data_IF_123767905817
#
_entry.id   IF_123767905817
#
_cell.length_a   1.000
_cell.length_b   1.000
_cell.length_c   1.000
_cell.angle_alpha   90.00
_cell.angle_beta   90.00
_cell.angle_gamma   90.00
#
_symmetry.space_group_name_H-M   'P 1'
#
loop_
_entity.id
_entity.type
_entity.pdbx_description
1 polymer ?
#
# COMPACT_ATOMS: atom_id res chain seq x y z
N UNK A 1 -15.72 -0.62 -36.98
CA UNK A 1 -14.28 -0.62 -35.58
C UNK A 1 -14.19 -1.44 -34.64
N UNK A 2 -14.17 -2.49 -34.53
CA UNK A 2 -14.28 -3.70 -33.00
C UNK A 2 -13.21 -2.81 -31.78
N UNK A 3 -14.22 -2.22 -31.14
CA UNK A 3 -12.91 -1.88 -29.64
C UNK A 3 -12.12 -2.97 -29.28
N UNK A 4 -11.29 -3.64 -29.28
CA UNK A 4 -10.34 -4.60 -28.86
C UNK A 4 -10.66 -4.11 -27.49
N UNK A 5 -11.64 -4.74 -26.71
CA UNK A 5 -11.90 -4.41 -24.99
C UNK A 5 -10.92 -4.42 -24.51
N UNK A 6 -9.45 -5.90 -24.37
CA UNK A 6 -8.42 -6.09 -24.08
C UNK A 6 -7.78 -5.35 -24.45
N UNK A 7 -7.26 -4.81 -25.42
CA UNK A 7 -6.08 -3.59 -25.54
C UNK A 7 -6.30 -2.44 -25.08
N UNK A 8 -7.72 -2.16 -24.90
CA UNK A 8 -7.65 -0.78 -24.47
C UNK A 8 -7.65 -1.09 -22.57
N UNK A 9 -8.08 -2.15 -22.42
CA UNK A 9 -7.86 -2.16 -20.89
C UNK A 9 -6.48 -2.57 -20.76
N UNK A 10 -5.60 -3.31 -20.76
CA UNK A 10 -4.36 -3.18 -21.02
C UNK A 10 -3.57 -2.22 -20.84
N UNK A 11 -3.93 -0.72 -21.95
CA UNK A 11 -3.49 0.73 -22.60
C UNK A 11 -3.99 1.54 -21.00
N UNK A 12 -4.82 1.09 -20.65
CA UNK A 12 -5.65 1.93 -19.55
C UNK A 12 -4.94 1.74 -18.53
N UNK A 13 -4.52 0.31 -17.85
CA UNK A 13 -4.01 0.18 -16.79
C UNK A 13 -2.58 0.77 -17.25
N UNK A 14 -1.63 0.26 -17.96
CA UNK A 14 -0.47 0.96 -18.21
C UNK A 14 -0.31 2.69 -18.14
N UNK A 15 -0.43 2.76 -18.78
CA UNK A 15 -1.15 4.49 -18.54
C UNK A 15 -1.35 4.80 -17.46
N UNK A 16 -2.26 4.82 -16.55
CA UNK A 16 -2.98 5.33 -15.54
C UNK A 16 -1.49 5.23 -14.66
N UNK A 17 -0.75 3.78 -14.62
CA UNK A 17 0.37 3.41 -13.60
C UNK A 17 1.38 4.31 -13.77
N UNK A 18 2.00 4.65 -15.11
CA UNK A 18 2.59 5.27 -15.63
C UNK A 18 2.67 6.86 -15.11
N UNK A 19 1.82 7.14 -15.08
CA UNK A 19 1.05 8.54 -14.88
C UNK A 19 1.10 8.94 -13.38
N UNK A 20 0.66 7.67 -12.78
CA UNK A 20 0.48 8.19 -11.02
C UNK A 20 2.38 7.96 -10.87
N UNK A 21 3.38 7.00 -11.15
CA UNK A 21 4.37 7.00 -11.62
C UNK A 21 5.18 8.75 -11.91
N UNK A 22 5.12 9.27 -12.56
CA UNK A 22 5.40 10.45 -13.13
C UNK A 22 4.81 11.61 -12.16
N UNK A 23 3.37 11.25 -11.82
CA UNK A 23 3.10 12.34 -10.20
C UNK A 23 3.77 12.09 -9.17
N UNK A 24 4.05 10.91 -8.40
CA UNK A 24 4.75 10.80 -7.38
C UNK A 24 6.54 11.28 -7.59
N UNK A 25 7.55 10.61 -8.87
CA UNK A 25 8.22 11.75 -8.71
C UNK A 25 8.25 12.98 -9.22
N UNK A 26 7.29 13.94 -9.82
CA UNK A 26 7.13 15.07 -9.52
C UNK A 26 6.70 15.59 -8.55
N UNK A 27 6.23 15.04 -7.18
CA UNK A 27 5.41 15.56 -5.58
C UNK A 27 6.95 15.42 -5.15
N UNK A 28 7.60 14.77 -5.76
CA UNK A 28 9.01 14.88 -4.29
C UNK A 28 10.40 15.71 -4.82
N UNK A 29 10.17 15.78 -6.18
CA UNK A 29 11.20 16.74 -7.03
C UNK A 29 10.67 18.63 -6.85
N UNK A 30 9.29 18.26 -7.04
CA UNK A 30 8.88 19.64 -7.65
C UNK A 30 7.70 19.70 -7.26
N UNK A 31 7.68 19.70 -5.72
CA UNK A 31 6.07 19.62 -5.09
C UNK A 31 5.70 21.28 -4.72
N UNK A 32 3.87 20.95 -5.40
CA UNK A 32 3.40 22.03 -5.28
C UNK A 32 2.88 23.17 -4.63
N UNK A 33 3.41 22.95 -3.76
CA UNK A 33 3.64 24.28 -1.99
C UNK A 33 5.07 23.83 -1.51
N UNK A 34 6.20 23.64 -2.39
CA UNK A 34 7.71 23.78 -1.64
C UNK A 34 7.75 22.31 -0.73
N UNK A 35 7.18 21.90 -0.14
CA UNK A 35 7.13 20.65 0.66
C UNK A 35 6.50 19.22 0.52
N UNK A 36 7.49 18.12 -0.16
CA UNK A 36 6.91 17.13 -0.45
C UNK A 36 6.21 16.62 0.76
N UNK A 37 5.78 15.07 0.48
CA UNK A 37 4.68 14.39 1.48
C UNK A 37 5.53 13.98 2.90
N UNK A 38 6.62 13.54 2.50
CA UNK A 38 7.44 13.66 3.70
C UNK A 38 8.32 14.38 4.41
N UNK A 39 8.19 15.80 4.18
CA UNK A 39 8.29 16.85 4.90
C UNK A 39 6.60 17.14 5.83
N UNK A 40 5.47 17.61 4.71
CA UNK A 40 4.48 17.00 5.82
C UNK A 40 3.86 16.58 6.70
N UNK A 41 4.57 15.24 6.49
CA UNK A 41 4.20 14.66 7.70
C UNK A 41 5.06 14.53 8.57
N UNK A 42 6.34 15.41 8.31
CA UNK A 42 7.55 15.46 9.62
C UNK A 42 6.95 16.91 10.52
N UNK A 43 6.44 18.08 9.58
CA UNK A 43 6.20 19.07 10.26
C UNK A 43 4.54 19.25 10.33
N UNK A 44 3.44 19.09 9.60
CA UNK A 44 2.45 19.16 9.84
C UNK A 44 1.56 17.65 10.62
N UNK A 45 2.10 16.33 10.61
CA UNK A 45 1.56 15.49 11.51
C UNK A 45 3.01 14.88 12.38
N UNK A 46 3.58 15.80 13.18
CA UNK A 46 4.97 15.36 13.74
C UNK A 46 4.46 15.06 14.92
N UNK A 47 3.05 14.61 15.57
CA UNK A 47 2.78 14.53 17.05
C UNK A 47 1.68 13.17 16.37
N UNK A 48 1.24 12.60 15.09
CA UNK A 48 1.10 11.43 14.97
C UNK A 48 1.80 10.32 14.48
N UNK A 49 1.83 9.67 16.09
CA UNK A 49 3.10 9.06 16.87
C UNK A 49 3.12 7.48 16.01
N UNK A 50 2.02 7.09 15.02
CA UNK A 50 2.12 6.50 14.07
C UNK A 50 2.78 6.56 12.44
N UNK A 51 3.02 7.65 12.25
CA UNK A 51 3.88 8.24 10.92
C UNK A 51 4.90 7.29 10.93
N UNK A 52 5.51 6.53 10.45
CA UNK A 52 6.56 5.87 10.08
C UNK A 52 7.78 6.47 9.83
N UNK A 53 9.14 6.52 9.90
CA UNK A 53 10.44 7.42 9.53
C UNK A 53 10.49 7.41 7.89
N UNK A 54 11.01 8.22 7.64
CA UNK A 54 10.79 8.85 6.28
C UNK A 54 11.57 7.90 5.01
N UNK A 55 12.76 6.86 5.23
CA UNK A 55 12.98 5.55 4.80
C UNK A 55 11.73 4.67 4.31
N UNK A 56 10.70 4.98 5.18
CA UNK A 56 9.83 3.87 5.18
C UNK A 56 8.94 4.44 3.66
N UNK A 57 9.29 5.05 2.95
CA UNK A 57 8.12 5.55 1.72
C UNK A 57 9.15 5.52 0.84
N UNK A 58 10.60 5.06 0.80
CA UNK A 58 10.93 4.41 -0.53
C UNK A 58 10.61 3.24 -1.40
N UNK A 59 9.66 2.45 -0.01
CA UNK A 59 8.86 1.21 -0.48
C UNK A 59 7.69 1.46 -2.31
N UNK A 60 7.84 3.27 -2.32
CA UNK A 60 7.51 3.65 -3.48
C UNK A 60 8.08 2.90 -4.80
N UNK A 61 9.37 3.55 -4.76
CA UNK A 61 10.22 2.38 -5.29
C UNK A 61 10.17 1.21 -6.18
N UNK A 62 9.69 0.07 -5.08
CA UNK A 62 9.16 -1.43 -5.31
C UNK A 62 8.01 -1.29 -5.85
N UNK A 63 6.98 -0.68 -5.12
CA UNK A 63 5.72 -0.94 -5.71
C UNK A 63 5.65 -0.53 -6.78
N UNK A 64 5.69 0.89 -7.47
CA UNK A 64 6.09 1.32 -8.77
C UNK A 64 6.74 -0.06 -9.73
N UNK A 65 8.21 -0.10 -9.34
CA UNK A 65 8.80 -0.83 -10.46
C UNK A 65 8.09 -2.44 -10.33
N UNK A 66 7.26 -2.57 -9.68
CA UNK A 66 6.66 -4.02 -9.08
C UNK A 66 4.88 -4.07 -10.68
N UNK A 67 4.66 -2.47 -10.67
CA UNK A 67 3.34 -1.98 -11.28
C UNK A 67 3.71 -1.85 -12.70
N UNK A 68 4.63 -1.50 -12.69
CA UNK A 68 5.48 -0.80 -14.31
C UNK A 68 5.36 -2.86 -14.79
N UNK A 69 6.38 -3.41 -14.10
CA UNK A 69 6.42 -4.59 -14.71
C UNK A 69 5.31 -5.44 -15.12
N UNK A 70 4.44 -5.80 -13.94
CA UNK A 70 2.96 -5.94 -14.28
C UNK A 70 2.37 -5.45 -15.47
N UNK A 71 1.79 -3.97 -15.76
CA UNK A 71 1.72 -3.35 -16.73
C UNK A 71 2.13 -3.60 -18.36
N UNK A 72 3.84 -3.66 -18.25
CA UNK A 72 4.05 -4.10 -19.40
C UNK A 72 3.87 -5.90 -19.34
N UNK A 73 3.81 -6.98 -18.45
CA UNK A 73 3.55 -8.50 -18.49
C UNK A 73 2.10 -8.55 -19.11
N UNK A 74 1.20 -7.40 -18.66
CA UNK A 74 -0.20 -7.51 -19.32
C UNK A 74 -0.56 -7.04 -20.89
N UNK A 75 0.62 -6.45 -21.03
CA UNK A 75 0.49 -5.50 -22.39
C UNK A 75 0.99 -6.60 -23.74
N UNK A 76 1.86 -7.43 -23.19
CA UNK A 76 2.38 -8.50 -23.59
C UNK A 76 1.77 -9.21 -24.78
N UNK A 77 1.47 -9.39 -26.43
CA UNK A 77 0.90 -10.09 -26.59
C UNK A 77 0.46 -11.55 -26.91
N UNK A 78 1.13 -12.49 -26.29
CA UNK A 78 0.86 -13.53 -25.90
C UNK A 78 -0.07 -13.73 -24.93
N UNK A 79 0.09 -12.83 -23.92
CA UNK A 79 -0.69 -12.34 -22.55
C UNK A 79 -2.36 -11.93 -22.93
N UNK A 80 -2.38 -11.64 -24.37
CA UNK A 80 -3.58 -10.63 -24.45
C UNK A 80 -4.99 -11.39 -23.96
N UNK A 81 -5.10 -12.22 -24.37
CA UNK A 81 -6.29 -13.65 -24.09
C UNK A 81 -6.24 -14.05 -22.77
N UNK A 82 -5.55 -13.80 -22.13
CA UNK A 82 -5.04 -14.96 -20.61
C UNK A 82 -6.03 -14.70 -19.70
N UNK A 83 -6.80 -15.50 -19.77
CA UNK A 83 -8.07 -15.44 -18.64
C UNK A 83 -8.02 -14.70 -17.37
N UNK A 84 -6.83 -14.86 -16.81
CA UNK A 84 -6.45 -14.16 -14.98
C UNK A 84 -6.02 -12.38 -15.37
N UNK A 85 -5.34 -12.37 -16.39
CA UNK A 85 -5.21 -11.13 -17.13
C UNK A 85 -6.43 -10.42 -17.33
N UNK A 86 -7.33 -11.02 -17.83
CA UNK A 86 -8.53 -10.27 -18.08
C UNK A 86 -9.25 -9.90 -16.47
N UNK A 87 -8.90 -10.45 -15.72
CA UNK A 87 -9.63 -10.37 -14.13
C UNK A 87 -9.21 -9.24 -13.93
N UNK A 88 -8.03 -8.54 -14.20
CA UNK A 88 -7.32 -7.12 -14.05
C UNK A 88 -8.98 -6.09 -13.73
N UNK A 89 -9.29 -5.92 -15.07
CA UNK A 89 -10.34 -5.02 -15.32
C UNK A 89 -9.65 -3.48 -15.18
N UNK A 90 -10.17 -2.79 -14.92
CA UNK A 90 -9.77 -1.14 -14.60
C UNK A 90 -9.54 -1.07 -13.41
N UNK A 91 -9.21 -1.84 -12.15
CA UNK A 91 -9.45 -1.56 -10.96
C UNK A 91 -8.03 -0.77 -10.70
N UNK A 92 -6.94 -1.54 -11.38
CA UNK A 92 -5.43 -0.36 -11.33
C UNK A 92 -5.53 0.89 -12.19
N UNK A 93 -6.33 0.67 -13.17
CA UNK A 93 -6.67 2.27 -13.29
C UNK A 93 -7.15 3.46 -12.65
N UNK A 94 -8.09 2.99 -12.06
CA UNK A 94 -9.15 3.32 -11.07
C UNK A 94 -8.00 3.53 -10.03
N UNK A 95 -7.32 2.74 -9.10
CA UNK A 95 -6.12 2.75 -7.93
C UNK A 95 -5.44 4.10 -8.41
N UNK A 96 -5.06 3.98 -9.43
CA UNK A 96 -3.71 4.71 -9.76
C UNK A 96 -4.33 6.22 -10.39
N UNK A 97 -5.57 6.14 -10.90
CA UNK A 97 -6.17 7.57 -10.84
C UNK A 97 -6.21 8.64 -9.34
N UNK A 98 -6.94 7.80 -8.86
CA UNK A 98 -7.19 8.13 -7.21
C UNK A 98 -5.62 8.20 -6.67
N UNK A 99 -4.83 7.49 -6.66
CA UNK A 99 -3.57 7.64 -6.15
C UNK A 99 -3.25 9.39 -6.51
N UNK A 100 -2.67 9.23 -8.27
CA UNK A 100 -2.84 11.13 -8.03
C UNK A 100 -3.51 11.87 -7.69
N UNK A 101 -4.76 11.58 -7.68
CA UNK A 101 -5.69 12.83 -6.66
C UNK A 101 -5.18 12.80 -5.64
N UNK A 102 -4.79 11.45 -4.74
CA UNK A 102 -3.92 11.76 -3.51
C UNK A 102 -3.26 12.37 -3.10
N UNK A 103 -2.37 12.13 -3.88
CA UNK A 103 -0.67 13.16 -3.98
C UNK A 103 -1.46 14.81 -3.91
N UNK A 104 -1.72 15.13 -5.04
CA UNK A 104 -2.25 16.28 -5.57
C UNK A 104 -3.05 16.91 -3.68
N UNK A 105 -4.23 15.97 -3.50
CA UNK A 105 -4.90 16.71 -2.27
C UNK A 105 -4.06 17.04 -0.91
N UNK A 106 -3.30 15.89 -0.75
CA UNK A 106 -2.09 15.65 0.50
C UNK A 106 -1.17 17.34 0.16
N UNK A 107 -0.55 17.32 -0.61
CA UNK A 107 0.51 18.84 -0.84
C UNK A 107 -0.27 19.87 -0.97
N UNK A 108 -1.78 19.58 -1.31
CA UNK A 108 -2.50 20.80 -1.25
C UNK A 108 -3.35 21.43 0.20
N UNK A 109 -3.04 20.51 1.35
CA UNK A 109 -3.46 20.50 2.36
C UNK A 109 -5.01 19.56 2.63
N UNK A 110 -5.57 19.41 1.63
CA UNK A 110 -6.81 18.79 1.81
C UNK A 110 -6.95 17.30 2.28
N UNK A 111 -6.39 17.41 3.88
CA UNK A 111 -6.18 16.13 4.46
C UNK A 111 -7.56 15.08 4.33
N UNK A 112 -8.84 15.49 4.57
CA UNK A 112 -9.78 14.94 4.78
C UNK A 112 -10.49 14.18 3.15
N UNK A 113 -10.06 15.35 2.58
CA UNK A 113 -10.23 14.69 0.81
C UNK A 113 -9.37 13.88 0.45
N UNK A 114 -8.35 14.40 1.15
CA UNK A 114 -7.27 13.19 0.70
C UNK A 114 -7.59 11.83 1.28
N UNK A 115 -8.04 11.47 2.78
CA UNK A 115 -8.48 10.10 2.65
C UNK A 115 -9.50 9.82 2.41
N UNK A 116 -10.41 10.40 1.70
CA UNK A 116 -11.63 9.80 0.39
C UNK A 116 -11.04 9.15 -0.56
N UNK A 117 -10.18 10.40 -1.38
CA UNK A 117 -8.99 9.42 -2.43
C UNK A 117 -8.49 8.18 -2.02
N UNK A 118 -7.60 8.23 -0.44
CA UNK A 118 -7.35 7.14 -0.17
C UNK A 118 -7.98 5.69 -0.20
N UNK A 119 -9.04 5.79 0.44
CA UNK A 119 -10.19 4.75 0.07
C UNK A 119 -10.81 4.47 -1.45
N UNK A 120 -10.26 5.43 -2.17
CA UNK A 120 -10.37 5.50 -3.85
C UNK A 120 -9.82 4.80 -4.29
N UNK A 121 -8.35 4.27 -3.50
CA UNK A 121 -7.46 3.50 -3.74
C UNK A 121 -7.43 2.26 -3.19
N UNK A 122 -7.64 2.13 -2.01
CA UNK A 122 -7.61 0.91 -1.23
C UNK A 122 -8.96 -0.30 -1.98
N UNK A 123 -10.11 0.47 -2.15
CA UNK A 123 -11.50 -0.16 -2.61
C UNK A 123 -10.91 -1.19 -3.81
N UNK A 124 -10.46 -0.36 -4.82
CA UNK A 124 -10.17 -1.40 -5.84
C UNK A 124 -9.38 -2.09 -5.77
N UNK A 125 -8.56 -2.26 -4.54
CA UNK A 125 -6.87 -3.08 -4.74
C UNK A 125 -7.67 -4.16 -3.51
N UNK A 126 -8.93 -3.95 -3.05
CA UNK A 126 -9.24 -5.43 -2.32
C UNK A 126 -10.33 -6.02 -3.35
N UNK A 127 -10.65 -4.96 -4.12
CA UNK A 127 -11.69 -6.13 -4.94
C UNK A 127 -10.74 -7.00 -5.98
N UNK A 128 -9.53 -6.15 -6.19
CA UNK A 128 -8.54 -7.15 -7.18
C UNK A 128 -7.89 -8.40 -6.52
N UNK A 129 -7.41 -7.84 -5.21
CA UNK A 129 -6.53 -8.95 -4.40
C UNK A 129 -7.49 -10.27 -4.37
N UNK A 130 -8.89 -9.80 -3.76
CA UNK A 130 -9.93 -11.18 -4.14
C UNK A 130 -10.11 -11.31 -5.41
N UNK A 131 -10.53 -10.94 -6.41
CA UNK A 131 -10.73 -11.70 -7.26
C UNK A 131 -9.84 -12.21 -8.44
N UNK A 132 -8.37 -11.69 -7.91
CA UNK A 132 -6.98 -12.85 -8.53
C UNK A 132 -7.33 -13.90 -7.54
N UNK A 133 -7.62 -13.94 -6.46
CA UNK A 133 -7.64 -15.32 -5.44
C UNK A 133 -6.12 -15.43 -5.47
N UNK A 134 -5.73 -14.11 -5.15
CA UNK A 134 -3.96 -14.45 -4.26
C UNK A 134 -3.78 -15.13 -3.37
N UNK A 135 -2.99 -16.10 -4.41
CA UNK A 135 -2.26 -17.45 -2.78
C UNK A 135 -3.39 -18.23 -2.24
N UNK A 136 -4.35 -18.35 -3.38
CA UNK A 136 -5.67 -19.56 -3.17
C UNK A 136 -5.33 -19.92 -4.35
N UNK A 137 -5.13 -19.40 -5.65
CA UNK A 137 -4.74 -20.39 -6.93
C UNK A 137 -3.64 -20.62 -7.10
N UNK A 138 -3.44 -22.44 -7.92
CA UNK A 138 -1.87 -22.34 -8.32
C UNK A 138 -1.53 -22.21 -9.31
N UNK A 139 -0.43 -21.07 -9.47
CA UNK A 139 -0.17 -20.38 -10.46
C UNK A 139 1.12 -20.47 -11.13
N UNK A 140 2.18 -19.96 -12.33
CA UNK A 140 3.00 -20.52 -12.56
C UNK A 140 4.11 -19.26 -11.76
N UNK A 141 5.06 -19.23 -11.41
CA UNK A 141 6.41 -18.42 -11.12
C UNK A 141 6.33 -16.89 -11.58
N UNK A 142 6.31 -16.97 -13.31
CA UNK A 142 5.87 -15.44 -13.60
C UNK A 142 4.66 -14.63 -12.93
N UNK A 143 3.08 -15.57 -12.89
CA UNK A 143 2.72 -15.06 -12.12
C UNK A 143 2.60 -14.45 -10.90
N UNK A 144 3.24 -15.22 -10.29
CA UNK A 144 3.69 -14.62 -9.12
C UNK A 144 4.49 -13.59 -8.83
N UNK A 145 5.56 -13.76 -9.64
CA UNK A 145 6.30 -12.49 -9.43
C UNK A 145 5.62 -11.13 -9.86
N UNK A 146 4.85 -11.28 -11.41
CA UNK A 146 4.79 -10.63 -11.95
C UNK A 146 3.15 -9.78 -11.62
N UNK A 147 2.36 -10.83 -10.78
CA UNK A 147 0.97 -10.37 -10.90
C UNK A 147 0.43 -10.44 -9.44
N UNK A 148 0.78 -11.51 -8.82
CA UNK A 148 0.51 -11.79 -7.02
C UNK A 148 1.65 -10.36 -6.08
N UNK A 149 2.71 -10.68 -6.46
CA UNK A 149 3.90 -9.71 -5.92
C UNK A 149 3.64 -8.24 -5.64
N UNK A 150 3.68 -7.34 -7.07
CA UNK A 150 2.94 -6.30 -7.07
C UNK A 150 1.97 -6.02 -6.46
N UNK A 151 0.78 -6.51 -6.97
CA UNK A 151 -0.29 -6.22 -6.32
C UNK A 151 -0.54 -6.34 -4.84
N UNK A 152 -0.09 -7.39 -4.08
CA UNK A 152 -0.20 -7.55 -2.36
C UNK A 152 0.92 -6.46 -1.78
N UNK A 153 1.98 -6.35 -2.60
CA UNK A 153 2.72 -5.12 -1.68
C UNK A 153 2.27 -3.65 -2.02
N UNK A 154 1.54 -3.43 -3.01
CA UNK A 154 0.77 -2.21 -3.15
C UNK A 154 -0.64 -2.67 -2.23
N UNK A 155 -1.18 -3.24 -2.25
CA UNK A 155 -2.44 -3.14 -1.51
C UNK A 155 -1.90 -2.94 0.16
N UNK A 156 -1.24 -4.12 0.57
CA UNK A 156 -0.42 -3.96 1.84
C UNK A 156 -0.03 -2.28 2.24
N UNK A 157 0.86 -1.63 1.27
CA UNK A 157 1.14 -0.24 1.45
C UNK A 157 -0.18 0.41 1.94
N UNK A 158 -0.84 0.53 0.96
CA UNK A 158 -1.88 1.09 1.18
C UNK A 158 -3.01 0.80 1.82
N UNK A 159 -2.97 -0.08 2.30
CA UNK A 159 -3.46 -0.58 4.14
C UNK A 159 -2.97 0.29 5.08
N UNK A 160 -1.89 -0.20 5.53
CA UNK A 160 -0.79 1.19 6.02
C UNK A 160 -1.06 2.37 5.66
N UNK A 161 -0.76 2.65 5.09
CA UNK A 161 -0.84 4.28 4.49
C UNK A 161 -2.30 4.81 4.46
N UNK A 162 -3.01 3.91 4.81
CA UNK A 162 -4.87 4.40 4.79
C UNK A 162 -5.16 4.78 6.95
N UNK A 163 -4.22 3.37 7.43
CA UNK A 163 -4.19 3.87 8.93
C UNK A 163 -3.47 5.05 8.91
N UNK A 164 -2.85 5.07 8.45
CA UNK A 164 -1.87 6.34 8.80
C UNK A 164 -2.33 8.02 8.23
N UNK A 165 -3.09 8.03 7.17
CA UNK A 165 -3.77 8.86 6.64
C UNK A 165 -5.24 9.29 7.64
N UNK A 166 -5.82 8.33 7.54
CA UNK A 166 -7.03 8.49 9.17
C UNK A 166 -6.93 8.91 10.37
N UNK A 167 -5.58 8.66 10.72
CA UNK A 167 -4.34 9.30 12.17
C UNK A 167 -4.81 10.51 11.83
N UNK A 168 -3.49 10.84 10.57
CA UNK A 168 -3.36 12.78 10.12
C UNK A 168 -4.85 13.09 10.32
N UNK A 169 -5.93 12.84 9.89
CA UNK A 169 -7.41 13.74 9.44
C UNK A 169 -7.27 13.53 10.75
N UNK A 170 -7.50 12.48 11.65
CA UNK A 170 -8.14 12.56 12.94
C UNK A 170 -7.33 13.71 13.79
N UNK A 171 -5.98 14.07 13.79
CA UNK A 171 -5.21 14.86 14.30
C UNK A 171 -5.70 15.91 13.72
N UNK A 172 -5.66 16.70 12.47
CA UNK A 172 -5.73 17.68 11.70
C UNK A 172 -7.43 18.26 12.34
N UNK A 173 -8.33 17.43 13.01
CA UNK A 173 -9.39 17.86 13.40
C UNK A 173 -9.92 18.19 14.80
N UNK A 174 -8.35 18.00 15.37
CA UNK A 174 -8.64 18.33 16.86
C UNK A 174 -9.09 17.21 17.71
N UNK A 175 -9.14 15.65 16.77
CA UNK A 175 -10.15 15.11 17.79
C UNK A 175 -9.39 14.53 18.62
N UNK A 176 -9.73 14.30 19.67
CA UNK A 176 -9.61 14.00 21.49
C UNK A 176 -8.90 12.64 21.85
N UNK A 177 -8.89 11.42 21.06
CA UNK A 177 -8.47 10.33 21.08
C UNK A 177 -9.06 9.41 22.24
N UNK A 178 -10.26 10.24 22.53
CA UNK A 178 -11.33 9.34 23.47
C UNK A 178 -10.49 9.70 24.77
N UNK A 179 -9.89 10.98 25.13
CA UNK A 179 -9.38 11.20 26.25
C UNK A 179 -7.88 10.57 26.62
N UNK A 180 -7.08 9.32 25.22
CA UNK A 180 -6.04 8.79 25.69
C UNK A 180 -5.03 9.38 25.32
N UNK A 181 -3.81 9.03 25.92
CA UNK A 181 -2.42 9.45 25.64
C UNK A 181 -2.18 9.04 24.11
N UNK A 182 -1.30 9.82 23.12
CA UNK A 182 -0.79 9.48 22.27
C UNK A 182 -0.20 8.42 21.88
N UNK A 183 0.48 8.09 23.36
CA UNK A 183 1.08 6.47 22.95
C UNK A 183 0.39 5.35 23.02
N UNK A 184 -0.65 5.15 23.90
CA UNK A 184 -1.61 4.08 24.09
C UNK A 184 -2.51 4.35 22.76
N UNK A 185 -2.70 5.41 22.30
CA UNK A 185 -3.80 5.47 21.00
C UNK A 185 -2.51 5.08 19.85
N UNK A 186 -1.42 5.18 20.02
CA UNK A 186 -0.55 4.40 18.64
C UNK A 186 -0.24 3.23 19.08
N UNK A 187 -0.23 2.77 20.18
CA UNK A 187 -0.30 1.09 20.55
C UNK A 187 -1.28 0.34 19.84
N UNK A 188 -2.81 1.17 20.16
CA UNK A 188 -4.05 0.74 19.64
C UNK A 188 -4.30 0.34 18.39
N UNK A 189 -3.63 1.52 17.78
CA UNK A 189 -3.55 1.52 15.81
C UNK A 189 -2.26 0.52 15.54
N UNK A 190 -1.26 0.06 16.21
CA UNK A 190 -0.07 -0.44 15.69
C UNK A 190 -1.00 -2.12 15.67
N UNK A 191 -1.39 -2.47 17.17
CA UNK A 191 -2.24 -3.64 16.94
C UNK A 191 -3.65 -4.12 16.50
N UNK A 192 -4.08 -2.90 15.41
CA UNK A 192 -5.17 -2.97 14.86
C UNK A 192 -4.59 -3.33 13.22
N UNK A 193 -3.29 -2.55 13.14
CA UNK A 193 -2.51 -2.88 11.54
C UNK A 193 -2.00 -4.18 11.79
N UNK A 194 -1.85 -5.05 12.86
CA UNK A 194 -0.84 -6.01 12.94
C UNK A 194 -1.92 -7.25 12.93
N UNK A 195 -3.43 -7.00 13.33
CA UNK A 195 -4.33 -8.09 13.61
C UNK A 195 -5.02 -8.22 11.71
N UNK A 196 -4.76 -6.77 11.30
CA UNK A 196 -5.23 -6.69 9.56
C UNK A 196 -3.93 -7.86 8.98
N UNK A 197 -2.43 -7.68 9.16
CA UNK A 197 -1.31 -8.55 8.39
C UNK A 197 -1.48 -10.09 9.01
N UNK A 198 -2.39 -10.36 10.45
CA UNK A 198 -2.13 -11.42 10.62
C UNK A 198 -3.46 -12.39 9.94
N UNK A 199 -4.44 -11.54 9.51
CA UNK A 199 -5.84 -12.44 9.17
C UNK A 199 -5.61 -12.22 7.84
N UNK A 200 -4.82 -11.32 6.76
CA UNK A 200 -4.41 -11.59 5.73
C UNK A 200 -3.12 -13.08 5.53
N UNK A 201 -2.21 -12.78 6.43
CA UNK A 201 -1.54 -13.86 6.76
C UNK A 201 -1.98 -15.24 6.87
N UNK A 202 -2.88 -15.22 7.65
CA UNK A 202 -3.24 -17.12 7.98
C UNK A 202 -4.70 -17.58 7.16
N UNK A 203 -5.25 -16.45 6.09
CA UNK A 203 -6.34 -16.75 5.31
C UNK A 203 -5.56 -16.71 4.02
N UNK A 204 -4.74 -16.01 3.56
CA UNK A 204 -4.11 -16.15 2.11
C UNK A 204 -2.52 -16.63 2.08
N UNK A 205 -2.15 -16.86 3.19
CA UNK A 205 -0.40 -16.99 3.38
C UNK A 205 -0.02 -15.99 2.12
N UNK A 206 -0.17 -14.58 2.63
CA UNK A 206 0.59 -13.23 1.75
C UNK A 206 1.38 -13.58 2.02
N UNK A 207 3.31 -13.86 1.95
CA UNK A 207 4.51 -12.94 2.33
C UNK A 207 4.82 -11.66 2.05
N UNK A 208 4.39 -11.34 0.80
CA UNK A 208 4.74 -9.84 -0.08
C UNK A 208 3.99 -9.18 1.24
N UNK A 209 2.64 -9.45 1.24
CA UNK A 209 1.74 -8.64 1.99
C UNK A 209 2.03 -8.35 3.81
N UNK A 210 2.16 -9.52 4.51
CA UNK A 210 2.83 -9.60 5.84
C UNK A 210 4.28 -8.66 5.35
N UNK A 211 5.66 -8.93 4.60
CA UNK A 211 6.47 -7.73 4.48
C UNK A 211 6.68 -6.71 4.61
N UNK A 212 5.71 -6.18 3.65
CA UNK A 212 5.21 -4.73 3.72
C UNK A 212 4.73 -4.11 4.92
N UNK A 213 3.70 -5.22 6.05
CA UNK A 213 3.57 -4.72 7.57
C UNK A 213 4.84 -4.37 8.07
N UNK A 214 5.90 -5.86 8.27
CA UNK A 214 7.13 -5.60 8.68
C UNK A 214 8.04 -4.50 8.84
N UNK A 215 7.90 -4.03 7.04
CA UNK A 215 8.91 -2.87 6.81
C UNK A 215 8.28 -1.90 7.65
N UNK A 216 6.86 -1.53 7.56
CA UNK A 216 6.33 -0.15 8.40
C UNK A 216 6.36 -0.30 9.88
N UNK A 217 6.55 -1.60 10.60
CA UNK A 217 6.47 -1.51 11.84
C UNK A 217 7.71 -0.83 12.47
N UNK A 218 8.70 -1.20 11.65
CA UNK A 218 10.35 -1.21 12.00
C UNK A 218 10.74 0.18 11.68
N UNK A 219 9.88 0.77 10.60
CA UNK A 219 10.01 2.25 10.54
C UNK A 219 8.95 3.27 11.57
N UNK A 220 8.12 2.92 12.07
CA UNK A 220 7.24 3.47 13.36
C UNK A 220 8.17 3.44 14.46
N UNK A 221 9.06 1.99 14.89
CA UNK A 221 10.11 1.68 15.93
C UNK A 221 11.82 2.74 15.80
N UNK A 222 11.84 2.58 14.36
CA UNK A 222 12.67 4.00 15.02
C UNK A 222 12.76 4.93 14.46
N UNK A 223 11.65 4.87 13.95
CA UNK A 223 10.93 7.14 14.53
C UNK A 223 10.94 7.01 15.61
N UNK A 224 9.88 6.34 16.50
CA UNK A 224 9.91 6.20 17.89
C UNK A 224 10.45 5.63 18.93
N UNK A 225 12.11 5.73 18.52
CA UNK A 225 12.78 4.72 19.73
C UNK A 225 13.44 6.01 20.99
N UNK A 226 12.64 6.90 21.00
CA UNK A 226 12.86 7.87 22.32
C UNK A 226 11.97 7.18 23.36
N UNK A 227 10.82 6.46 22.45
CA UNK A 227 9.16 6.13 22.91
C UNK A 227 9.36 5.03 23.15
N UNK A 228 10.01 4.36 24.24
CA UNK A 228 10.26 2.59 24.41
C UNK A 228 8.77 1.70 24.38
N UNK A 229 7.69 2.34 24.91
CA UNK A 229 6.33 1.65 24.30
C UNK A 229 6.12 1.54 22.97
N UNK A 230 6.17 2.45 22.32
CA UNK A 230 5.71 2.62 20.69
C UNK A 230 6.71 1.16 19.67
N UNK A 231 8.40 1.53 20.41
CA UNK A 231 9.13 1.09 19.76
C UNK A 231 8.97 -0.28 20.09
N UNK A 232 9.06 -0.69 21.45
CA UNK A 232 9.01 -2.11 21.94
C UNK A 232 7.89 -3.01 21.19
N UNK A 233 6.63 -2.30 21.19
CA UNK A 233 5.62 -2.84 20.73
C UNK A 233 5.83 -3.35 19.18
N UNK A 234 5.93 -2.30 18.11
CA UNK A 234 6.43 -2.56 16.88
C UNK A 234 7.42 -3.36 16.23
N UNK A 235 8.31 -3.67 17.30
CA UNK A 235 9.46 -4.64 17.38
C UNK A 235 8.91 -5.69 17.32
N UNK A 236 8.12 -5.98 18.53
CA UNK A 236 7.13 -7.21 18.62
C UNK A 236 6.62 -7.52 18.00
N UNK A 237 5.58 -7.07 17.49
CA UNK A 237 5.02 -7.47 16.30
C UNK A 237 5.42 -7.31 15.13
N UNK A 238 6.57 -7.05 14.61
CA UNK A 238 7.29 -7.20 13.55
C UNK A 238 7.94 -8.29 13.34
N UNK A 239 8.61 -8.92 14.79
CA UNK A 239 8.86 -10.28 14.84
C UNK A 239 7.79 -11.54 14.96
N UNK A 240 6.49 -10.78 15.46
CA UNK A 240 5.50 -11.85 15.49
C UNK A 240 4.58 -12.33 13.99
N UNK A 241 5.15 -11.10 13.51
CA UNK A 241 4.27 -11.44 11.50
C UNK A 241 6.08 -12.24 11.00
N UNK A 242 6.89 -12.13 11.55
CA UNK A 242 7.94 -12.87 10.87
C UNK A 242 8.55 -14.08 11.25
N UNK A 243 7.68 -14.49 12.51
CA UNK A 243 7.43 -16.14 13.02
C UNK A 243 6.39 -16.18 12.28
N UNK A 244 4.97 -15.50 11.38
CA UNK A 244 4.15 -16.26 11.41
C UNK A 244 4.36 -16.51 9.39
N UNK A 245 5.42 -16.21 9.04
CA UNK A 245 5.71 -16.55 8.27
C UNK A 245 6.96 -17.25 7.77
N UNK A 246 7.50 -17.73 8.65
CA UNK A 246 8.22 -18.96 9.00
C UNK A 246 7.05 -20.03 9.27
N UNK A 247 6.44 -19.91 10.12
CA UNK A 247 5.63 -20.92 10.70
C UNK A 247 4.50 -21.95 9.88
N UNK A 248 3.53 -20.88 9.42
CA UNK A 248 3.14 -21.57 8.23
C UNK A 248 3.77 -22.40 7.27
N UNK A 249 3.56 -23.44 6.61
CA UNK A 249 3.58 -24.01 5.57
C UNK A 249 3.49 -23.03 4.21
N UNK A 250 3.68 -22.15 3.95
CA UNK A 250 4.20 -21.24 3.28
C UNK A 250 4.68 -21.42 1.83
N UNK A 251 4.19 -22.65 1.63
CA UNK A 251 5.20 -23.34 0.40
C UNK A 251 4.50 -22.31 -0.98
N UNK A 252 4.92 -21.68 -1.76
CA UNK A 252 4.42 -21.20 -2.81
C UNK A 252 3.53 -21.87 -3.74
N UNK A 253 2.20 -21.73 -4.11
CA UNK A 253 1.42 -22.49 -5.04
C UNK A 253 2.10 -22.49 -6.42
N UNK A 254 3.20 -22.45 -6.39
CA UNK A 254 3.91 -22.14 -7.57
C UNK A 254 4.30 -23.44 -8.22
N UNK A 255 4.12 -24.09 -9.31
CA UNK A 255 4.33 -24.82 -10.51
C UNK A 255 5.58 -24.16 -11.16
#
# INVERSE_FOLDING_TARGET
MNFDRDRLRQELNLFAILGAFITNIFANIFPLKGENIGAISNTVFQDVLIVPANYAFAIWGLIYLGLISLGIYQALAFNKTEPRLRRLGYELAIASACQILWVILFQLRFFTLSLLAMLGILIPLIRLYLRLEINRLIVNRKQGLLVNAPISIYFAWISVATIVNVASVLDWIDWQRWGLTDQIWTVIILLIGAIIAILVGLKRKDRAFIGVFIWAFLAIAVKQISLPLIAITAIILAITLTFLVFRGNFRPLSR
#
